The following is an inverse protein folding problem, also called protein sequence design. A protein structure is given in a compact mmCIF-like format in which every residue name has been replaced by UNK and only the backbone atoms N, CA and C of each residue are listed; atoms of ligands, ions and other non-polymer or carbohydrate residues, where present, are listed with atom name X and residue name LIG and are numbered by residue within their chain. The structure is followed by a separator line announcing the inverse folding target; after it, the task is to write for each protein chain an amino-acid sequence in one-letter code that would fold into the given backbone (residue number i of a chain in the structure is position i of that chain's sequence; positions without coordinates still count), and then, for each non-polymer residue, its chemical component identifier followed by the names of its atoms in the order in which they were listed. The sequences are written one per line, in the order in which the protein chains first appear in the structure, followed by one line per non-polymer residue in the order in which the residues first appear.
data_IF_132063753914
#
_entry.id   IF_132063753914
#
_cell.length_a   1.000
_cell.length_b   1.000
_cell.length_c   1.000
_cell.angle_alpha   90.00
_cell.angle_beta   90.00
_cell.angle_gamma   90.00
#
_symmetry.space_group_name_H-M   'P 1'
#
loop_
_entity.id
_entity.type
_entity.pdbx_description
1 polymer ?
#
# COMPACT_ATOMS: atom_id res chain seq x y z
N UNK A 1 8.27 -5.76 19.67
CA UNK A 1 9.42 -5.65 19.25
C UNK A 1 10.13 -4.08 18.88
N UNK A 2 11.31 -4.33 19.42
CA UNK A 2 12.13 -3.08 19.02
C UNK A 2 13.85 -3.91 18.40
N UNK A 3 14.41 -2.68 17.58
CA UNK A 3 15.12 -2.95 16.64
C UNK A 3 15.76 -2.14 15.98
N UNK A 4 14.56 -1.35 15.02
CA UNK A 4 15.11 -0.49 13.85
C UNK A 4 14.98 1.09 14.80
N UNK A 5 16.56 1.19 14.30
CA UNK A 5 16.61 2.70 14.88
C UNK A 5 16.35 3.54 13.91
N UNK A 6 15.66 3.79 12.99
CA UNK A 6 14.73 5.08 12.51
C UNK A 6 13.25 4.52 12.29
N UNK A 7 12.36 5.37 11.51
CA UNK A 7 11.39 5.27 11.03
C UNK A 7 10.94 4.02 10.71
N UNK A 8 9.98 3.73 11.36
CA UNK A 8 9.16 2.21 10.39
C UNK A 8 8.07 2.94 9.56
N UNK A 9 8.58 2.49 8.12
CA UNK A 9 7.71 2.69 7.05
C UNK A 9 6.58 1.92 6.49
N UNK A 10 6.38 0.36 6.33
CA UNK A 10 5.62 -0.61 6.44
C UNK A 10 5.80 -1.72 7.41
N UNK A 11 4.90 -2.26 7.38
CA UNK A 11 4.68 -3.62 7.97
C UNK A 11 3.72 -4.66 7.32
N UNK A 12 4.27 -6.00 6.80
CA UNK A 12 3.79 -7.02 6.44
C UNK A 12 3.80 -8.30 7.33
N UNK A 13 2.61 -9.27 7.45
CA UNK A 13 2.63 -10.13 8.43
C UNK A 13 3.03 -11.57 7.12
N UNK A 14 3.06 -12.10 7.44
CA UNK A 14 3.07 -13.75 6.43
C UNK A 14 1.59 -14.38 6.71
N UNK A 15 0.91 -14.78 5.26
CA UNK A 15 -0.36 -15.83 5.64
C UNK A 15 -0.72 -16.28 6.76
N UNK A 16 0.49 -16.98 7.23
CA UNK A 16 -0.19 -17.79 8.70
C UNK A 16 -0.01 -16.73 9.90
N UNK A 17 0.27 -15.29 9.68
CA UNK A 17 0.48 -14.44 10.76
C UNK A 17 1.65 -14.53 11.97
N UNK A 18 2.36 -15.47 11.66
CA UNK A 18 3.55 -15.90 12.47
C UNK A 18 4.63 -14.78 12.35
N UNK A 19 4.59 -14.46 10.95
CA UNK A 19 5.96 -14.14 11.42
C UNK A 19 5.69 -12.19 10.47
N UNK A 20 6.00 -11.12 10.82
CA UNK A 20 6.30 -10.15 10.45
C UNK A 20 7.74 -9.23 9.47
N UNK A 21 7.30 -8.93 8.41
CA UNK A 21 8.25 -8.08 7.76
C UNK A 21 7.95 -6.36 8.24
N UNK A 22 9.50 -5.71 8.58
CA UNK A 22 9.06 -4.54 8.72
C UNK A 22 9.97 -3.86 7.91
N UNK A 23 9.77 -2.70 7.33
CA UNK A 23 10.96 -2.20 6.31
C UNK A 23 11.22 -0.44 6.91
N UNK A 24 11.74 0.16 7.48
CA UNK A 24 12.27 1.16 7.63
C UNK A 24 13.11 2.23 6.82
N UNK A 25 13.52 3.22 7.56
CA UNK A 25 14.45 4.33 7.17
C UNK A 25 15.65 4.08 7.81
N UNK A 26 15.95 3.42 8.37
CA UNK A 26 17.52 2.70 8.78
C UNK A 26 17.71 2.05 7.52
N UNK A 27 17.45 1.71 6.32
CA UNK A 27 17.72 1.07 5.43
C UNK A 27 17.91 -0.21 5.44
N UNK A 28 16.85 -0.93 6.28
CA UNK A 28 17.06 -2.64 6.51
C UNK A 28 15.56 -2.84 6.80
N UNK A 29 15.40 -4.11 6.10
CA UNK A 29 14.07 -4.77 6.22
C UNK A 29 14.66 -6.08 7.69
N UNK A 30 13.32 -6.01 8.77
CA UNK A 30 13.77 -7.28 9.67
C UNK A 30 12.31 -7.82 9.83
N UNK A 31 13.08 -9.37 9.74
CA UNK A 31 11.94 -10.15 9.53
C UNK A 31 12.00 -10.76 11.63
N UNK A 32 10.80 -10.55 11.97
CA UNK A 32 10.46 -11.04 13.06
C UNK A 32 9.39 -11.90 13.66
N UNK A 33 9.43 -12.78 14.58
CA UNK A 33 8.39 -13.37 15.27
C UNK A 33 7.29 -12.92 16.15
N UNK A 34 5.93 -13.11 14.95
CA UNK A 34 4.78 -11.97 15.98
C UNK A 34 4.74 -12.60 17.40
N UNK A 35 4.83 -13.88 17.77
CA UNK A 35 4.53 -14.33 19.15
C UNK A 35 5.65 -13.88 20.22
N UNK A 36 6.51 -13.93 19.94
CA UNK A 36 7.95 -13.77 20.94
C UNK A 36 8.54 -12.25 20.66
N UNK A 37 7.98 -11.34 19.65
CA UNK A 37 8.40 -9.78 19.61
C UNK A 37 10.07 -9.91 18.99
N UNK A 38 10.73 -11.09 18.66
CA UNK A 38 12.27 -11.04 18.55
C UNK A 38 12.51 -10.59 17.42
N UNK A 39 13.17 -10.18 16.71
CA UNK A 39 14.15 -10.26 15.29
C UNK A 39 14.67 -11.76 14.71
N UNK A 40 14.23 -12.39 13.75
CA UNK A 40 14.64 -13.36 13.41
C UNK A 40 16.33 -13.02 12.39
N UNK A 41 15.79 -11.82 11.59
CA UNK A 41 17.37 -11.65 10.38
C UNK A 41 16.72 -10.69 10.07
N UNK A 42 18.12 -9.99 9.34
CA UNK A 42 17.59 -8.49 8.57
C UNK A 42 18.12 -8.96 7.29
N UNK A 43 17.26 -7.93 6.18
CA UNK A 43 17.80 -8.02 4.96
C UNK A 43 18.25 -6.56 4.41
N UNK A 44 19.82 -6.71 4.83
CA UNK A 44 20.57 -5.80 4.38
C UNK A 44 21.10 -5.76 2.88
N UNK A 45 21.26 -4.00 2.49
CA UNK A 45 21.88 -3.81 1.02
C UNK A 45 21.13 -2.80 0.18
N UNK A 46 20.04 -2.37 0.67
CA UNK A 46 19.77 -0.73 0.26
C UNK A 46 20.84 -0.04 0.89
N UNK A 47 20.92 1.17 -0.17
CA UNK A 47 21.95 2.17 0.11
C UNK A 47 20.82 3.38 0.79
N UNK A 48 19.87 3.51 1.34
CA UNK A 48 18.80 4.70 1.76
C UNK A 48 17.62 3.86 2.47
N UNK A 49 16.90 4.77 2.71
CA UNK A 49 15.76 4.20 3.32
C UNK A 49 14.79 3.15 2.43
N UNK A 50 14.42 1.94 3.44
CA UNK A 50 13.62 1.14 3.09
C UNK A 50 12.02 1.88 3.10
N UNK A 51 11.35 1.90 1.69
CA UNK A 51 9.73 2.82 2.14
C UNK A 51 9.22 1.93 1.88
N UNK A 52 8.79 0.08 1.39
CA UNK A 52 7.90 -0.20 0.63
C UNK A 52 8.33 -1.43 1.27
N UNK A 53 7.48 -2.82 1.46
CA UNK A 53 8.18 -4.37 1.57
C UNK A 53 6.51 -4.93 1.26
N UNK A 54 6.50 -5.82 0.16
CA UNK A 54 5.55 -7.33 -0.16
C UNK A 54 5.76 -8.44 -0.29
N UNK A 55 5.25 -9.31 0.35
CA UNK A 55 5.54 -10.78 0.45
C UNK A 55 4.57 -11.30 -0.62
N UNK A 56 5.50 -12.22 -1.64
CA UNK A 56 4.50 -13.23 -2.33
C UNK A 56 3.47 -14.08 -1.66
N UNK A 57 2.66 -14.57 -2.49
CA UNK A 57 1.60 -15.38 -1.69
C UNK A 57 1.80 -16.38 -1.17
N UNK A 58 2.86 -17.16 -1.43
CA UNK A 58 3.71 -18.41 -0.84
C UNK A 58 4.85 -18.20 0.06
N UNK A 59 4.96 -16.73 0.81
CA UNK A 59 5.35 -16.47 1.55
C UNK A 59 6.95 -16.52 1.46
N UNK A 60 7.54 -17.05 0.17
CA UNK A 60 9.04 -17.78 -0.52
C UNK A 60 10.16 -16.18 -0.74
N UNK A 61 9.22 -15.36 -1.22
CA UNK A 61 10.25 -13.98 -2.15
C UNK A 61 9.49 -12.54 -0.73
N UNK A 62 10.21 -11.70 -0.85
CA UNK A 62 9.99 -10.71 -0.24
C UNK A 62 11.05 -9.43 -1.35
N UNK A 63 9.77 -8.59 -2.10
CA UNK A 63 9.80 -7.41 -2.68
C UNK A 63 10.16 -6.22 -2.28
N UNK A 64 11.25 -5.23 -2.19
CA UNK A 64 11.55 -3.93 -1.56
C UNK A 64 12.15 -3.01 -2.40
N UNK A 65 11.22 -1.62 -2.03
CA UNK A 65 11.39 -0.53 -2.92
C UNK A 65 12.01 0.33 -1.92
N UNK A 66 12.85 1.25 -2.24
CA UNK A 66 14.06 2.40 -1.90
C UNK A 66 14.03 3.60 -1.88
N UNK A 67 14.03 4.70 -1.00
CA UNK A 67 14.68 5.90 -1.95
C UNK A 67 15.65 6.16 -2.45
N UNK A 68 16.78 4.68 -2.31
CA UNK A 68 17.93 4.25 -3.10
C UNK A 68 17.42 4.59 -4.87
N UNK A 69 16.04 4.49 -5.07
CA UNK A 69 15.88 4.06 -6.02
C UNK A 69 15.49 2.82 -7.12
N UNK A 70 16.05 1.57 -5.83
CA UNK A 70 16.66 0.67 -6.57
C UNK A 70 14.52 -0.41 -6.01
N UNK A 71 14.36 -1.86 -6.48
CA UNK A 71 13.62 -2.68 -6.28
C UNK A 71 14.68 -3.83 -5.90
N UNK A 72 14.10 -4.30 -5.39
CA UNK A 72 15.29 -5.90 -4.97
C UNK A 72 14.39 -6.62 -4.83
N UNK A 73 14.93 -8.48 -4.63
CA UNK A 73 13.81 -8.92 -4.43
C UNK A 73 15.18 -10.24 -3.33
N UNK A 74 14.29 -10.79 -2.42
CA UNK A 74 14.96 -11.46 -1.32
C UNK A 74 14.47 -12.51 -1.20
N UNK A 75 15.41 -13.95 -0.94
CA UNK A 75 14.49 -15.34 -0.30
C UNK A 75 14.46 -15.20 1.29
N UNK A 76 13.68 -15.64 1.78
CA UNK A 76 13.70 -16.41 3.19
C UNK A 76 14.73 -16.07 4.09
N UNK A 77 15.55 -16.49 3.18
CA UNK A 77 16.98 -16.47 4.36
C UNK A 77 17.64 -15.22 4.37
N UNK A 78 16.79 -14.16 3.92
CA UNK A 78 17.53 -12.98 3.51
C UNK A 78 18.56 -12.20 3.11
N UNK A 79 19.14 -13.37 1.57
CA UNK A 79 19.80 -13.16 0.59
C UNK A 79 19.15 -12.27 -0.34
N UNK A 80 19.95 -10.97 -0.98
CA UNK A 80 19.30 -10.62 -2.03
C UNK A 80 19.18 -11.23 -3.17
N UNK A 81 18.47 -12.17 -3.68
CA UNK A 81 18.52 -12.72 -5.05
C UNK A 81 18.85 -11.62 -6.27
N UNK A 82 18.04 -10.63 -6.26
CA UNK A 82 17.91 -10.24 -8.10
C UNK A 82 17.92 -8.29 -7.53
N UNK A 83 18.59 -7.35 -7.95
CA UNK A 83 18.57 -6.18 -8.00
C UNK A 83 17.88 -5.69 -9.44
N UNK A 84 17.00 -4.80 -9.62
CA UNK A 84 16.16 -4.25 -11.01
C UNK A 84 17.56 -3.39 -11.33
N UNK A 85 18.22 -4.09 -12.53
CA UNK A 85 19.26 -2.62 -13.25
C UNK A 85 18.91 -2.15 -14.33
N UNK A 86 17.45 -2.67 -15.12
CA UNK A 86 16.94 -1.92 -16.10
C UNK A 86 16.21 -1.46 -15.94
N UNK A 87 15.75 -0.10 -16.67
CA UNK A 87 14.22 0.38 -16.85
C UNK A 87 13.55 0.50 -15.43
N UNK A 88 14.78 0.92 -14.57
CA UNK A 88 15.10 1.66 -12.98
C UNK A 88 13.86 2.47 -12.83
N UNK A 89 13.20 2.88 -11.87
CA UNK A 89 12.86 4.39 -11.48
C UNK A 89 13.46 5.23 -11.45
N UNK A 90 13.56 6.58 -11.89
CA UNK A 90 14.08 7.63 -11.99
C UNK A 90 14.31 8.65 -10.43
N UNK A 91 13.46 8.13 -9.66
CA UNK A 91 13.28 8.60 -7.96
C UNK A 91 12.90 7.59 -7.39
N UNK A 92 12.76 8.13 -5.87
CA UNK A 92 12.39 6.86 -4.87
C UNK A 92 11.15 6.04 -5.22
N UNK A 93 11.50 4.76 -4.93
CA UNK A 93 10.49 3.91 -5.00
C UNK A 93 9.33 3.59 -3.87
N UNK A 94 8.25 4.27 -3.81
CA UNK A 94 7.19 4.55 -2.78
C UNK A 94 6.90 3.36 -2.15
N UNK A 95 6.11 2.98 -3.08
CA UNK A 95 5.50 1.40 -2.39
C UNK A 95 5.52 -0.04 -4.08
N UNK A 96 5.76 -1.15 -3.17
CA UNK A 96 5.63 -2.59 -3.88
C UNK A 96 4.31 -3.17 -3.56
N UNK A 97 3.70 -3.83 -4.89
CA UNK A 97 2.76 -5.08 -4.35
C UNK A 97 3.45 -6.11 -5.41
N UNK A 98 3.19 -7.49 -4.96
CA UNK A 98 2.71 -8.29 -5.68
C UNK A 98 1.13 -8.63 -6.05
N UNK A 99 0.91 -8.71 -7.41
CA UNK A 99 -0.23 -9.21 -7.96
C UNK A 99 -0.23 -11.18 -8.54
N UNK A 100 -1.05 -11.91 -7.85
CA UNK A 100 -1.07 -13.25 -7.81
C UNK A 100 -1.75 -13.94 -9.09
N UNK A 101 -3.01 -13.16 -9.12
CA UNK A 101 -4.21 -13.55 -9.83
C UNK A 101 -3.55 -14.30 -11.36
N UNK A 102 -2.02 -13.94 -11.91
CA UNK A 102 -1.63 -14.58 -13.32
C UNK A 102 -0.43 -15.51 -12.69
N UNK A 103 -0.27 -16.45 -13.60
CA UNK A 103 0.97 -17.33 -13.46
C UNK A 103 1.84 -16.76 -15.23
N UNK A 104 3.26 -16.27 -14.88
CA UNK A 104 3.93 -15.82 -13.59
C UNK A 104 3.06 -14.75 -12.95
N UNK A 105 3.15 -14.71 -11.21
CA UNK A 105 2.88 -13.60 -10.31
C UNK A 105 3.21 -12.25 -10.92
N UNK A 106 2.89 -11.12 -11.04
CA UNK A 106 3.58 -9.60 -11.75
C UNK A 106 3.74 -9.03 -10.13
N UNK A 107 4.88 -8.39 -10.24
CA UNK A 107 5.20 -7.32 -9.31
C UNK A 107 5.09 -5.67 -10.00
N UNK A 108 4.16 -5.18 -9.17
CA UNK A 108 4.12 -3.51 -9.10
C UNK A 108 4.71 -2.62 -8.58
N UNK A 109 5.14 -1.41 -8.96
CA UNK A 109 5.86 -0.73 -8.02
C UNK A 109 5.45 0.77 -8.91
N UNK A 110 5.13 1.61 -7.42
CA UNK A 110 4.75 2.98 -7.78
C UNK A 110 6.26 3.91 -7.57
N UNK A 111 6.25 5.19 -8.13
CA UNK A 111 7.93 6.01 -7.24
C UNK A 111 7.51 7.43 -7.58
N UNK A 112 8.17 8.44 -6.62
CA UNK A 112 7.89 9.64 -6.91
C UNK A 112 8.54 9.99 -8.45
N UNK A 113 8.90 9.57 -9.09
CA UNK A 113 9.21 9.84 -10.55
C UNK A 113 7.77 10.04 -11.29
N UNK A 114 6.62 9.57 -10.66
CA UNK A 114 5.20 9.83 -11.30
C UNK A 114 4.61 8.55 -11.71
N UNK A 115 5.66 7.89 -11.82
CA UNK A 115 5.01 6.47 -12.70
C UNK A 115 4.85 5.43 -11.48
N UNK A 116 3.96 4.41 -12.08
CA UNK A 116 3.65 2.92 -12.06
C UNK A 116 4.23 1.72 -13.03
N UNK A 117 4.88 0.83 -12.80
CA UNK A 117 5.74 -0.04 -13.60
C UNK A 117 5.42 -0.98 -13.00
N UNK A 118 4.59 -2.20 -13.94
CA UNK A 118 4.44 -3.79 -13.76
C UNK A 118 5.81 -4.64 -14.44
N UNK A 119 5.98 -5.51 -12.97
CA UNK A 119 7.00 -6.71 -13.98
C UNK A 119 6.79 -8.02 -13.88
N UNK A 120 7.26 -8.30 -15.16
CA UNK A 120 7.40 -10.08 -14.35
C UNK A 120 8.41 -10.55 -13.46
N UNK A 121 7.45 -10.57 -12.35
CA UNK A 121 7.98 -11.68 -11.57
C UNK A 121 9.15 -12.49 -11.98
N UNK A 122 9.03 -13.76 -12.70
CA UNK A 122 9.97 -14.51 -12.90
C UNK A 122 12.00 -13.80 -13.51
N UNK A 123 11.70 -12.96 -14.22
CA UNK A 123 12.67 -12.46 -15.03
C UNK A 123 12.80 -11.08 -14.21
N UNK A 124 12.39 -10.36 -13.83
CA UNK A 124 12.18 -8.45 -13.90
C UNK A 124 11.74 -7.82 -15.12
N UNK A 125 11.57 -8.36 -16.24
CA UNK A 125 11.08 -7.80 -17.00
C UNK A 125 10.03 -6.72 -17.46
N UNK A 126 10.48 -4.89 -17.81
CA UNK A 126 9.48 -4.16 -17.81
C UNK A 126 8.41 -4.79 -18.38
N UNK A 127 7.26 -4.81 -18.24
CA UNK A 127 6.16 -5.32 -18.83
C UNK A 127 5.34 -4.17 -19.14
N UNK A 128 4.54 -2.81 -18.25
CA UNK A 128 4.21 -1.67 -18.90
C UNK A 128 4.70 -0.97 -17.52
N UNK A 129 4.40 0.05 -18.27
CA UNK A 129 4.54 1.74 -17.61
C UNK A 129 3.80 2.84 -17.43
N UNK A 130 2.87 2.92 -16.08
CA UNK A 130 1.87 3.79 -16.17
C UNK A 130 2.26 5.24 -16.22
N UNK A 131 1.75 6.39 -16.86
CA UNK A 131 2.02 7.27 -16.87
C UNK A 131 0.22 8.08 -16.84
N UNK A 132 0.38 9.40 -15.68
CA UNK A 132 -0.51 10.14 -15.92
C UNK A 132 -0.86 11.19 -14.31
N UNK A 133 -0.40 10.63 -13.37
CA UNK A 133 -0.35 11.61 -12.03
C UNK A 133 0.92 12.70 -12.55
N UNK A 134 0.59 13.75 -12.19
CA UNK A 134 1.39 15.07 -11.89
C UNK A 134 2.27 15.10 -11.31
N UNK A 135 1.95 14.21 -9.65
CA UNK A 135 3.02 14.36 -8.56
C UNK A 135 3.43 13.13 -8.49
N UNK A 136 4.11 12.87 -7.02
CA UNK A 136 4.59 12.02 -6.32
C UNK A 136 3.56 10.69 -6.58
N UNK A 137 3.85 9.60 -6.88
CA UNK A 137 2.76 8.55 -6.61
C UNK A 137 3.23 7.90 -5.02
N UNK A 138 1.97 8.23 -4.01
CA UNK A 138 2.24 7.46 -2.56
C UNK A 138 2.15 6.10 -1.99
N UNK A 139 1.17 5.93 -3.00
CA UNK A 139 0.21 4.48 -2.43
C UNK A 139 -0.49 4.09 -3.57
N UNK A 140 -0.59 2.60 -3.63
CA UNK A 140 -0.90 1.54 -4.24
C UNK A 140 -1.84 0.83 -3.55
N UNK A 141 -2.86 -0.21 -3.90
CA UNK A 141 -3.45 -1.12 -4.11
C UNK A 141 -3.77 -1.83 -5.13
N UNK A 142 -4.17 -3.13 -4.77
CA UNK A 142 -4.32 -4.45 -6.02
C UNK A 142 -5.69 -5.18 -5.64
N UNK A 143 -6.59 -5.34 -6.52
CA UNK A 143 -7.52 -6.39 -5.89
C UNK A 143 -7.10 -7.85 -6.65
N UNK A 144 -6.93 -8.29 -5.50
CA UNK A 144 -6.31 -10.19 -5.95
C UNK A 144 -7.14 -10.79 -6.93
N UNK A 145 -8.58 -10.32 -7.10
CA UNK A 145 -9.14 -11.03 -7.92
C UNK A 145 -9.86 -10.83 -8.84
N UNK A 146 -9.17 -9.37 -9.24
CA UNK A 146 -9.50 -8.80 -10.34
C UNK A 146 -7.99 -7.93 -11.17
N UNK A 147 -8.17 -7.80 -12.38
CA UNK A 147 -6.69 -6.78 -12.78
C UNK A 147 -6.28 -5.57 -12.68
N UNK A 148 -7.44 -5.26 -11.73
CA UNK A 148 -7.44 -3.64 -11.31
C UNK A 148 -6.30 -3.22 -10.67
N UNK A 149 -5.60 -2.13 -10.26
CA UNK A 149 -4.94 -1.42 -9.37
C UNK A 149 -5.40 -0.04 -9.19
N UNK A 150 -5.44 -0.14 -7.87
CA UNK A 150 -5.47 1.69 -7.56
C UNK A 150 -4.61 2.31 -7.01
N UNK A 151 -4.12 3.72 -7.86
CA UNK A 151 -3.16 4.42 -7.63
C UNK A 151 -3.51 5.67 -6.61
N UNK A 152 -2.86 6.32 -5.75
CA UNK A 152 -2.86 7.83 -5.04
C UNK A 152 -1.29 8.46 -4.96
N UNK A 153 -1.70 9.99 -5.04
CA UNK A 153 -0.76 10.42 -5.79
C UNK A 153 -0.77 12.13 -4.61
N UNK A 154 0.17 12.72 -4.54
CA UNK A 154 0.31 14.17 -4.39
C UNK A 154 -0.19 14.87 -4.67
N UNK A 155 -0.91 14.66 -6.23
CA UNK A 155 -1.52 15.40 -6.62
C UNK A 155 -2.93 15.81 -6.60
N UNK A 156 -3.16 15.40 -5.79
CA UNK A 156 -4.69 14.94 -4.83
C UNK A 156 -5.72 14.05 -5.67
N UNK A 157 -4.86 12.66 -6.74
CA UNK A 157 -5.51 12.42 -7.76
C UNK A 157 -5.98 10.78 -7.01
N UNK A 158 -6.66 10.07 -7.83
CA UNK A 158 -6.65 8.95 -7.57
C UNK A 158 -7.19 8.20 -8.84
N UNK A 159 -5.95 7.20 -9.58
CA UNK A 159 -6.42 6.56 -10.68
C UNK A 159 -6.45 4.76 -10.75
N UNK A 160 -7.51 4.48 -11.01
CA UNK A 160 -7.31 3.14 -11.52
C UNK A 160 -7.35 2.73 -13.01
N UNK A 161 -6.31 1.15 -12.98
CA UNK A 161 -5.70 1.14 -13.92
C UNK A 161 -5.88 -0.26 -14.09
N UNK A 162 -5.76 -0.98 -15.34
CA UNK A 162 -5.65 -2.31 -15.97
C UNK A 162 -4.43 -2.53 -15.96
N UNK A 163 -3.92 -3.38 -15.32
CA UNK A 163 -2.73 -4.18 -15.10
C UNK A 163 -2.46 -4.71 -16.26
N UNK A 164 -3.23 -5.77 -16.64
CA UNK A 164 -3.34 -7.11 -18.12
C UNK A 164 -3.12 -6.01 -18.63
N UNK A 165 -3.95 -5.43 -19.68
CA UNK A 165 -4.17 -4.59 -20.52
C UNK A 165 -3.17 -3.36 -20.86
N UNK A 166 -2.77 -3.11 -19.95
CA UNK A 166 -1.76 -2.02 -19.58
C UNK A 166 -2.43 -0.34 -19.95
N UNK A 167 -3.89 -0.16 -19.60
CA UNK A 167 -4.31 1.09 -19.59
C UNK A 167 -5.06 1.79 -18.39
N UNK A 168 -5.28 2.65 -18.39
CA UNK A 168 -6.56 3.60 -17.23
C UNK A 168 -7.57 3.23 -17.54
N UNK A 169 -8.44 2.94 -16.46
CA UNK A 169 -9.39 2.83 -16.53
C UNK A 169 -10.54 3.38 -16.14
N UNK A 170 -10.00 4.53 -14.82
CA UNK A 170 -10.80 6.02 -14.12
C UNK A 170 -9.66 6.48 -13.46
N UNK A 171 -9.95 7.99 -13.17
CA UNK A 171 -9.38 8.80 -12.58
C UNK A 171 -10.06 10.32 -11.89
N UNK A 172 -10.61 9.63 -10.32
CA UNK A 172 -10.90 10.66 -10.03
C UNK A 172 -10.03 12.00 -8.68
N UNK A 173 -10.64 13.00 -8.57
CA UNK A 173 -9.88 14.05 -8.04
C UNK A 173 -10.32 14.29 -6.24
N UNK A 174 -9.57 13.99 -5.70
CA UNK A 174 -10.12 14.04 -4.05
C UNK A 174 -9.85 15.19 -3.35
N UNK A 175 -9.36 16.61 -3.77
CA UNK A 175 -8.81 17.56 -3.87
C UNK A 175 -7.87 17.81 -2.35
N UNK A 176 -7.25 16.60 -2.24
CA UNK A 176 -6.35 16.68 -1.04
C UNK A 176 -5.10 15.99 -1.42
N UNK A 177 -4.27 15.43 -0.92
CA UNK A 177 -3.04 14.99 -0.96
C UNK A 177 -3.62 13.45 -0.92
N UNK A 178 -3.30 12.63 -1.11
CA UNK A 178 -4.03 11.22 -1.17
C UNK A 178 -2.36 10.37 -0.36
N UNK A 179 -2.52 9.74 0.57
CA UNK A 179 -1.96 9.66 1.56
C UNK A 179 -1.90 7.60 1.40
N UNK A 180 -3.17 6.98 1.46
CA UNK A 180 -3.11 5.94 1.58
C UNK A 180 -4.70 5.39 0.37
N UNK A 181 -4.66 4.01 -0.28
CA UNK A 181 -5.88 3.73 -0.85
C UNK A 181 -6.06 2.35 -0.48
N UNK A 182 -6.84 1.39 -0.51
CA UNK A 182 -7.55 0.58 0.41
C UNK A 182 -8.83 -0.35 -0.68
N UNK A 183 -8.56 -1.07 -1.57
CA UNK A 183 -9.89 -1.78 -2.11
C UNK A 183 -10.86 -2.69 -0.69
N UNK A 184 -11.66 -2.60 -1.03
CA UNK A 184 -12.92 -2.94 -0.36
C UNK A 184 -12.72 -4.97 -0.57
N UNK A 185 -12.90 -5.28 0.63
CA UNK A 185 -12.66 -6.89 -0.23
C UNK A 185 -14.57 -7.78 -0.45
N UNK A 186 -15.15 -6.64 0.41
CA UNK A 186 -16.41 -7.52 0.18
C UNK A 186 -17.27 -6.70 -0.75
N UNK A 187 -16.84 -5.25 -0.82
CA UNK A 187 -17.89 -4.08 -1.84
C UNK A 187 -16.81 -3.79 -2.96
N UNK A 188 -17.69 -3.15 -4.15
CA UNK A 188 -16.50 -2.56 -4.84
C UNK A 188 -16.44 -1.38 -4.81
N UNK A 189 -15.64 -0.64 -3.46
CA UNK A 189 -15.67 0.20 -2.79
C UNK A 189 -13.99 0.70 -2.86
N UNK A 190 -13.44 1.60 -3.28
CA UNK A 190 -12.16 2.03 -2.99
C UNK A 190 -11.83 3.00 -1.65
N UNK A 191 -11.60 2.78 -0.79
CA UNK A 191 -11.42 3.60 0.48
C UNK A 191 -9.98 4.25 0.34
N UNK A 192 -10.32 5.63 0.56
CA UNK A 192 -8.78 6.81 0.51
C UNK A 192 -8.68 7.40 1.48
N UNK A 193 -7.63 7.63 2.56
CA UNK A 193 -6.65 7.99 3.77
C UNK A 193 -6.37 9.96 2.29
N UNK A 194 -7.07 10.64 2.49
CA UNK A 194 -6.75 11.93 2.23
C UNK A 194 -5.78 12.81 3.79
N UNK A 195 -5.35 14.32 3.32
CA UNK A 195 -4.74 14.87 4.06
C UNK A 195 -5.88 15.75 5.10
N UNK A 196 -6.89 15.63 4.54
CA UNK A 196 -8.43 15.80 4.75
C UNK A 196 -9.32 15.02 5.34
N UNK A 197 -9.02 13.71 5.69
CA UNK A 197 -9.87 12.69 6.20
C UNK A 197 -9.99 11.22 5.39
N UNK A 198 -11.32 10.81 5.29
CA UNK A 198 -11.67 9.91 4.16
C UNK A 198 -12.71 9.80 3.57
N UNK A 199 -12.30 9.25 2.40
CA UNK A 199 -13.44 9.07 1.57
C UNK A 199 -13.52 7.75 0.70
N UNK A 200 -14.64 7.77 0.31
CA UNK A 200 -15.00 5.90 -0.07
C UNK A 200 -15.13 5.99 -1.82
N UNK A 201 -14.93 5.92 -2.31
CA UNK A 201 -15.37 6.09 -3.74
C UNK A 201 -16.37 4.62 -4.19
N UNK A 202 -17.12 4.55 -4.36
CA UNK A 202 -17.69 3.48 -5.05
C UNK A 202 -17.73 3.12 -6.52
N UNK A 203 -16.58 2.01 -6.87
CA UNK A 203 -16.29 2.18 -8.36
C UNK A 203 -17.23 1.99 -9.70
N UNK A 204 -18.47 1.03 -9.14
CA UNK A 204 -19.28 1.31 -10.28
C UNK A 204 -20.12 2.21 -11.17
N UNK A 205 -20.70 2.63 -9.91
CA UNK A 205 -21.00 4.38 -9.91
C UNK A 205 -19.94 5.49 -10.29
N UNK A 206 -18.90 5.17 -9.82
CA UNK A 206 -17.73 6.28 -10.19
C UNK A 206 -18.32 7.43 -9.58
N UNK A 207 -18.79 7.12 -8.07
CA UNK A 207 -18.85 8.83 -7.53
C UNK A 207 -18.55 8.44 -5.88
N UNK A 208 -18.17 9.33 -5.35
CA UNK A 208 -17.79 9.47 -3.71
C UNK A 208 -19.27 9.10 -3.15
N UNK A 209 -18.85 8.59 -1.95
CA UNK A 209 -20.29 7.69 -1.45
C UNK A 209 -19.98 8.82 0.46
N UNK A 210 -20.70 9.82 0.30
CA UNK A 210 -20.81 10.44 1.93
C UNK A 210 -21.76 9.65 2.89
N UNK A 211 -21.03 9.22 3.78
CA UNK A 211 -21.72 9.12 5.10
C UNK A 211 -22.07 7.07 5.28
N UNK A 212 -21.29 6.22 4.48
CA UNK A 212 -21.29 5.58 4.90
C UNK A 212 -20.06 4.58 5.67
N UNK A 213 -19.41 4.88 6.12
CA UNK A 213 -18.75 4.66 7.03
C UNK A 213 -18.47 5.17 8.62
N UNK A 214 -19.49 4.41 9.66
CA UNK A 214 -19.72 5.05 10.91
C UNK A 214 -18.76 4.61 11.79
N UNK A 215 -18.19 5.79 12.25
CA UNK A 215 -17.61 5.39 13.34
C UNK A 215 -17.63 5.03 14.49
N UNK A 216 -16.97 3.69 14.83
CA UNK A 216 -17.67 2.83 16.40
C UNK A 216 -17.03 3.21 17.30
N UNK A 217 -15.86 4.09 17.43
CA UNK A 217 -15.00 4.35 18.79
C UNK A 217 -16.20 6.17 19.43
N UNK A 218 -15.88 5.85 20.34
CA UNK A 218 -16.35 6.73 22.03
C UNK A 218 -16.34 7.93 20.75
N UNK A 219 -17.24 9.07 21.37
CA UNK A 219 -17.01 10.46 21.45
C UNK A 219 -16.13 11.39 21.44
N UNK A 220 -15.97 11.64 20.61
CA UNK A 220 -14.94 12.97 20.22
C UNK A 220 -14.75 13.59 21.47
N UNK A 221 -13.59 13.95 22.44
CA UNK A 221 -13.33 15.11 22.91
C UNK A 221 -12.65 16.10 21.45
N UNK A 222 -13.22 17.16 21.30
CA UNK A 222 -13.01 18.20 20.41
C UNK A 222 -11.59 18.68 21.33
N UNK A 223 -10.47 18.24 20.63
CA UNK A 223 -9.52 18.83 20.75
C UNK A 223 -9.26 20.01 19.99
N UNK A 224 -9.06 21.57 20.54
CA UNK A 224 -8.79 22.59 20.01
C UNK A 224 -7.52 22.46 19.25
N UNK A 225 -7.76 21.87 17.93
CA UNK A 225 -6.61 22.32 16.84
C UNK A 225 -7.07 22.72 15.74
N UNK A 226 -6.77 24.03 15.08
CA UNK A 226 -7.30 23.99 13.93
C UNK A 226 -6.26 23.46 12.60
N UNK A 227 -6.05 22.49 12.80
CA UNK A 227 -5.77 21.61 11.43
C UNK A 227 -6.25 20.32 11.23
N UNK A 228 -6.24 20.62 9.78
CA UNK A 228 -7.49 19.18 9.31
C UNK A 228 -6.52 18.26 9.83
N UNK A 229 -7.00 16.98 10.52
CA UNK A 229 -6.95 15.62 11.00
C UNK A 229 -6.49 14.91 9.56
N UNK A 230 -4.73 14.77 9.43
CA UNK A 230 -4.57 13.78 8.49
C UNK A 230 -5.05 12.35 8.75
N UNK A 231 -5.79 11.67 7.93
CA UNK A 231 -4.94 9.89 7.57
C UNK A 231 -4.25 9.75 6.74
N UNK A 232 -3.20 8.76 7.44
CA UNK A 232 -2.18 8.67 7.01
C UNK A 232 -2.18 6.97 6.77
N UNK A 233 -2.54 6.48 7.12
CA UNK A 233 -2.85 4.75 6.48
C UNK A 233 -4.20 4.21 6.75
N UNK A 234 -4.37 2.96 6.47
CA UNK A 234 -5.70 2.22 6.32
C UNK A 234 -5.32 0.59 6.51
N UNK A 235 -6.54 -0.20 7.00
CA UNK A 235 -6.08 -1.51 6.90
C UNK A 235 -7.37 -2.12 7.45
N UNK A 236 -7.29 -2.90 6.66
CA UNK A 236 -9.05 -4.01 6.95
C UNK A 236 -8.53 -4.99 7.83
N UNK A 237 -9.74 -5.28 8.49
CA UNK A 237 -9.56 -6.46 9.24
C UNK A 237 -9.51 -7.85 8.20
N UNK A 238 -9.43 -9.08 8.52
CA UNK A 238 -9.51 -10.04 7.86
C UNK A 238 -11.03 -10.42 7.65
N UNK A 239 -11.88 -10.02 8.41
CA UNK A 239 -13.43 -10.59 8.24
C UNK A 239 -14.00 -9.57 6.99
N UNK A 240 -12.90 -7.74 6.95
CA UNK A 240 -13.49 -7.36 5.60
C UNK A 240 -14.75 -6.30 5.83
N UNK A 241 -15.28 -6.17 7.12
CA UNK A 241 -16.11 -5.68 7.86
C UNK A 241 -15.57 -4.42 8.82
N UNK A 242 -14.31 -4.70 9.35
CA UNK A 242 -13.69 -3.47 9.90
C UNK A 242 -12.94 -3.41 9.48
N UNK A 243 -12.58 -1.61 9.37
CA UNK A 243 -11.46 -0.44 8.36
C UNK A 243 -10.62 -0.09 9.84
N UNK A 244 -9.13 0.03 9.94
CA UNK A 244 -8.90 -0.12 10.75
C UNK A 244 -7.83 1.73 10.21
N UNK A 245 -7.96 2.94 10.57
CA UNK A 245 -7.48 3.97 10.21
C UNK A 245 -6.38 4.76 11.57
N UNK A 246 -5.16 4.97 10.57
CA UNK A 246 -4.13 5.64 11.70
C UNK A 246 -4.44 7.19 10.91
N UNK A 247 -3.91 7.98 12.04
CA UNK A 247 -4.40 9.66 12.29
C UNK A 247 -2.96 10.10 12.76
N UNK A 248 -2.99 11.31 12.11
CA UNK A 248 -2.23 12.78 12.90
C UNK A 248 -2.32 13.01 14.34
N UNK A 249 -2.91 12.97 14.76
CA UNK A 249 -3.47 12.90 16.28
C UNK A 249 -2.84 11.65 16.92
N UNK A 250 -2.45 10.87 16.64
CA UNK A 250 -1.74 9.38 17.30
C UNK A 250 -3.12 8.52 17.71
N UNK A 251 -4.06 8.59 17.03
CA UNK A 251 -5.35 8.00 16.93
C UNK A 251 -4.92 6.81 16.47
N UNK A 252 -5.69 5.47 16.42
CA UNK A 252 -6.66 4.88 16.05
C UNK A 252 -7.86 4.93 15.74
N UNK A 253 -8.71 4.97 14.69
CA UNK A 253 -10.39 4.92 14.41
C UNK A 253 -10.36 3.54 13.87
N UNK A 254 -11.63 3.31 14.22
CA UNK A 254 -12.32 1.45 13.46
C UNK A 254 -13.47 2.03 13.21
N UNK A 255 -14.05 1.96 11.98
CA UNK A 255 -15.23 1.94 11.10
C UNK A 255 -15.83 0.30 11.07
N UNK A 256 -16.95 0.59 10.88
CA UNK A 256 -17.95 -0.66 10.75
C UNK A 256 -18.62 -0.52 9.59
N UNK A 257 -18.64 -1.54 8.46
CA UNK A 257 -19.42 -1.23 7.65
C UNK A 257 -20.79 -2.46 7.27
N UNK A 258 -21.86 -1.35 7.86
CA UNK A 258 -23.47 -1.91 7.69
C UNK A 258 -23.21 -2.56 6.06
N UNK A 259 -23.65 -3.58 6.26
CA UNK A 259 -23.72 -4.80 5.70
C UNK A 259 -25.69 -4.53 4.76
N UNK A 260 -26.23 -3.82 5.97
CA UNK A 260 -27.41 -3.96 5.32
C UNK A 260 -28.13 -2.94 4.07
N UNK A 261 -27.00 -1.91 3.05
CA UNK A 261 -27.18 -1.23 2.47
C UNK A 261 -26.79 -1.84 0.79
N UNK A 262 -26.38 -3.28 0.76
CA UNK A 262 -25.82 -3.87 -0.96
C UNK A 262 -26.92 -4.74 -1.30
N UNK A 263 -28.35 -4.54 -0.65
CA UNK A 263 -29.66 -5.06 -1.74
C UNK A 263 -30.48 -4.18 -2.27
N UNK A 264 -29.89 -3.42 -3.04
CA UNK A 264 -31.03 -2.35 -3.97
C UNK A 264 -30.50 -2.53 -5.40
#
# INVERSE_FOLDING_TARGET
MTGHSHFVSEIKLTGDSRFAFSASWDGTVRLWNVATGRTISKLIGHKRDVLSVALSSDDRQIITGSLDRDIKIWNTRSECKFTVDKNQHTDAVSVVRFYHAKKPALCVTASWDKTIKVWDNLYMTLLHTFCGHKAQVTTLDIVENSAFLASGSRDGTIMVWDIVNGKWFTKHDCDSPVNAVLFSQKLYWLVIATQTGIKVLNLPEQKFVQDELRETSLKQNESDSDKPLSCTSLAWAKNGQILYSGWSDNHIRVYEIDSSDSAQ
#
